data_IF_267601226208
#
_entry.id   IF_267601226208
#
_cell.length_a   1.000
_cell.length_b   1.000
_cell.length_c   1.000
_cell.angle_alpha   90.00
_cell.angle_beta   90.00
_cell.angle_gamma   90.00
#
_symmetry.space_group_name_H-M   'P 1'
#
loop_
_entity.id
_entity.type
_entity.pdbx_description
1 polymer ?
#
# COMPACT_ATOMS: atom_id res chain seq x y z
N UNK A 1 3.10 20.68 -9.45
CA UNK A 1 2.48 22.02 -10.12
C UNK A 1 1.43 21.61 -10.02
N UNK A 2 0.81 23.23 -9.71
CA UNK A 2 -0.72 23.26 -9.39
C UNK A 2 -0.78 23.72 -11.21
N UNK A 3 -1.92 23.48 -11.08
CA UNK A 3 -2.76 23.89 -12.61
C UNK A 3 -4.16 24.79 -12.18
N UNK A 4 -3.75 25.97 -12.39
CA UNK A 4 -4.96 26.95 -12.17
C UNK A 4 -6.07 26.77 -13.10
N UNK A 5 -6.04 26.14 -13.66
CA UNK A 5 -7.01 25.69 -14.94
C UNK A 5 -8.32 24.99 -14.38
N UNK A 6 -7.44 23.90 -13.83
CA UNK A 6 -7.51 22.54 -13.30
C UNK A 6 -8.27 22.31 -11.87
N UNK A 7 -7.50 23.62 -10.87
CA UNK A 7 -7.86 23.32 -9.56
C UNK A 7 -6.81 22.12 -9.27
N UNK A 8 -5.97 21.34 -10.08
CA UNK A 8 -5.46 20.01 -9.49
C UNK A 8 -3.68 20.02 -9.48
N UNK A 9 -3.49 19.56 -8.07
CA UNK A 9 -2.45 19.59 -7.98
C UNK A 9 -1.81 18.55 -8.30
N UNK A 10 -1.06 18.42 -9.53
CA UNK A 10 -0.08 17.59 -9.52
C UNK A 10 1.18 17.17 -9.69
N UNK A 11 1.56 16.17 -8.55
CA UNK A 11 3.01 16.25 -8.37
C UNK A 11 3.51 15.19 -9.76
N UNK A 12 4.46 16.04 -10.57
CA UNK A 12 4.54 14.75 -11.76
C UNK A 12 5.70 14.24 -11.25
N UNK A 13 6.63 14.75 -10.35
CA UNK A 13 8.25 14.00 -9.55
C UNK A 13 8.23 14.04 -8.19
N UNK A 14 8.51 13.29 -7.12
CA UNK A 14 8.81 13.18 -5.98
C UNK A 14 10.09 13.77 -5.95
N UNK A 15 10.68 14.78 -5.42
CA UNK A 15 12.01 14.53 -5.75
C UNK A 15 12.84 14.97 -3.95
N UNK A 16 12.88 13.61 -3.46
CA UNK A 16 13.00 13.86 -1.94
C UNK A 16 14.41 12.92 -1.30
N UNK A 17 15.18 13.66 -0.83
CA UNK A 17 16.21 13.42 -0.31
C UNK A 17 15.77 12.27 0.91
N UNK A 18 16.00 11.07 0.60
CA UNK A 18 15.93 9.91 1.52
C UNK A 18 17.23 9.27 2.14
N UNK A 19 17.34 8.88 3.35
CA UNK A 19 18.09 8.17 4.09
C UNK A 19 18.13 6.96 4.05
N UNK A 20 19.02 6.18 3.16
CA UNK A 20 18.74 4.56 3.72
C UNK A 20 20.36 4.06 4.50
N UNK A 21 20.30 2.93 4.38
CA UNK A 21 21.09 2.37 5.55
C UNK A 21 20.95 0.87 5.29
N UNK A 22 22.49 0.20 5.35
CA UNK A 22 22.02 -1.36 5.41
C UNK A 22 21.82 -2.35 6.53
N UNK A 23 21.46 -3.32 6.37
CA UNK A 23 21.28 -4.20 7.98
C UNK A 23 22.95 -4.48 7.81
N UNK A 24 23.24 -4.59 9.28
CA UNK A 24 24.90 -5.13 9.01
C UNK A 24 24.75 -6.71 9.74
N UNK A 25 23.52 -6.92 10.15
CA UNK A 25 23.31 -8.55 10.21
C UNK A 25 22.18 -8.95 9.91
N UNK A 26 21.76 -10.30 9.73
CA UNK A 26 20.26 -10.77 10.08
C UNK A 26 19.84 -9.99 11.45
N UNK A 27 18.65 -9.13 11.60
CA UNK A 27 17.68 -8.35 12.09
C UNK A 27 16.11 -8.40 12.23
N UNK A 28 16.20 -8.37 13.36
CA UNK A 28 14.51 -8.21 14.04
C UNK A 28 14.40 -7.44 14.15
N UNK A 29 12.89 -6.50 12.99
CA UNK A 29 12.46 -5.37 13.47
C UNK A 29 11.49 -5.26 14.49
N UNK A 30 11.69 -4.42 15.51
CA UNK A 30 10.95 -4.33 16.68
C UNK A 30 10.15 -3.37 16.44
N UNK A 31 8.31 -3.56 17.27
CA UNK A 31 7.56 -2.65 16.83
C UNK A 31 7.97 -1.49 17.79
N UNK A 32 8.40 -1.68 18.61
CA UNK A 32 8.61 0.14 19.91
C UNK A 32 10.27 -0.09 19.70
N UNK A 33 10.99 1.10 19.39
CA UNK A 33 12.33 0.83 19.96
C UNK A 33 12.88 0.33 21.44
N UNK A 34 12.87 -1.03 21.88
CA UNK A 34 13.08 -1.81 22.71
C UNK A 34 13.14 -3.07 22.59
N UNK A 35 14.53 -4.30 22.88
CA UNK A 35 14.58 -5.70 22.78
C UNK A 35 13.63 -5.95 23.11
N UNK A 36 13.25 -5.53 24.18
CA UNK A 36 11.51 -6.39 24.46
C UNK A 36 10.81 -6.06 23.87
N UNK A 37 10.32 -5.67 22.63
CA UNK A 37 9.01 -5.64 21.86
C UNK A 37 9.02 -6.25 20.78
N UNK A 38 8.01 -6.65 20.24
CA UNK A 38 7.26 -7.49 19.67
C UNK A 38 8.07 -7.50 18.19
N UNK A 39 8.69 -8.70 17.62
CA UNK A 39 9.00 -8.47 16.27
C UNK A 39 8.12 -8.73 15.12
N UNK A 40 8.09 -7.54 14.60
CA UNK A 40 6.80 -7.43 13.05
C UNK A 40 7.50 -7.47 11.92
N UNK A 41 8.68 -7.82 11.75
CA UNK A 41 9.62 -8.29 10.38
C UNK A 41 10.71 -8.65 10.83
N UNK A 42 11.64 -9.64 9.87
CA UNK A 42 12.87 -9.44 9.52
C UNK A 42 13.60 -9.20 8.60
N UNK A 43 14.61 -8.80 8.40
CA UNK A 43 15.42 -8.36 7.33
C UNK A 43 17.39 -8.98 7.36
N UNK A 44 17.62 -9.47 6.02
CA UNK A 44 18.64 -10.13 6.14
C UNK A 44 19.74 -9.50 6.11
N UNK A 45 21.25 -9.79 6.65
CA UNK A 45 22.43 -8.66 6.27
C UNK A 45 22.64 -8.41 4.86
N UNK A 46 22.96 -7.00 4.92
CA UNK A 46 22.94 -6.28 3.31
C UNK A 46 21.64 -5.72 2.74
N UNK A 47 20.46 -6.09 3.42
CA UNK A 47 19.23 -5.54 3.22
C UNK A 47 19.22 -4.18 3.44
N UNK A 48 18.75 -3.32 2.21
CA UNK A 48 18.77 -2.08 2.60
C UNK A 48 17.37 -1.60 3.26
N UNK A 49 17.28 -0.22 4.01
CA UNK A 49 16.26 0.02 4.36
C UNK A 49 16.01 1.38 4.14
N UNK A 50 14.82 2.11 4.56
CA UNK A 50 15.00 3.46 4.92
C UNK A 50 15.05 3.57 5.79
N UNK A 51 15.57 4.95 6.48
CA UNK A 51 15.67 5.40 7.40
C UNK A 51 14.90 6.72 7.88
N UNK A 52 13.84 6.42 8.63
CA UNK A 52 12.67 7.40 8.93
C UNK A 52 13.58 8.53 10.19
N UNK A 53 13.66 8.15 11.00
CA UNK A 53 14.14 8.84 12.16
C UNK A 53 15.39 7.97 12.87
N UNK A 54 16.70 9.05 13.29
CA UNK A 54 17.37 8.88 14.20
C UNK A 54 17.11 8.85 15.39
N UNK A 55 17.42 7.70 16.97
CA UNK A 55 16.78 8.36 17.86
C UNK A 55 18.57 8.32 18.57
N UNK A 56 18.11 9.04 19.98
CA UNK A 56 19.63 9.41 20.61
C UNK A 56 20.10 8.27 21.48
N UNK A 57 19.40 7.08 21.55
CA UNK A 57 19.66 6.25 22.37
C UNK A 57 19.92 4.65 21.11
N UNK A 58 20.52 5.24 20.07
CA UNK A 58 20.93 4.65 18.97
C UNK A 58 19.72 3.56 18.64
N UNK A 59 18.83 3.68 18.80
CA UNK A 59 17.20 3.06 17.90
C UNK A 59 17.45 3.93 16.62
N UNK A 60 16.88 3.15 15.35
CA UNK A 60 17.00 3.80 13.95
C UNK A 60 15.00 3.27 14.60
N UNK A 61 14.36 4.19 13.87
CA UNK A 61 12.89 3.95 13.48
C UNK A 61 13.33 3.66 11.42
N UNK A 62 12.92 2.61 11.09
CA UNK A 62 13.48 2.03 9.77
C UNK A 62 12.04 2.17 8.92
N UNK A 63 11.86 1.88 7.39
CA UNK A 63 11.08 1.10 6.70
C UNK A 63 11.66 -0.12 5.78
N UNK A 64 11.28 -0.89 6.00
CA UNK A 64 11.93 -2.13 5.15
C UNK A 64 10.86 -2.30 3.84
N UNK A 65 12.03 -2.92 3.13
CA UNK A 65 11.63 -3.33 1.93
C UNK A 65 9.97 -3.28 1.09
N UNK A 66 9.64 -3.98 2.10
CA UNK A 66 8.10 -4.74 2.24
C UNK A 66 7.30 -3.20 2.74
N UNK A 67 7.74 -2.02 3.11
CA UNK A 67 6.93 -0.93 3.39
C UNK A 67 6.83 -1.28 5.07
N UNK A 68 6.71 -2.11 5.82
CA UNK A 68 6.83 -1.91 7.39
C UNK A 68 7.44 -0.91 8.25
N UNK A 69 6.80 -0.40 9.26
CA UNK A 69 7.86 0.97 9.84
C UNK A 69 7.93 0.05 11.46
N UNK A 70 9.18 -0.17 11.83
CA UNK A 70 9.65 -0.49 12.81
C UNK A 70 10.81 0.08 13.25
N UNK A 71 11.65 -0.86 14.39
CA UNK A 71 12.84 -0.18 15.00
C UNK A 71 13.88 -1.23 15.09
N UNK A 72 15.47 -0.64 14.89
CA UNK A 72 16.16 -1.54 14.84
C UNK A 72 17.92 -0.66 15.28
N UNK A 73 18.52 -1.44 15.70
CA UNK A 73 19.99 -0.84 16.05
C UNK A 73 21.30 -1.22 14.83
N UNK A 74 20.92 -2.34 14.44
CA UNK A 74 21.54 -3.09 14.00
C UNK A 74 21.83 -2.52 12.47
N UNK A 75 21.77 -1.31 11.98
CA UNK A 75 21.99 -0.90 10.56
C UNK A 75 23.48 -0.44 10.61
N UNK A 76 24.07 -0.36 9.37
CA UNK A 76 24.64 0.74 8.81
C UNK A 76 24.97 1.37 7.83
N UNK A 77 25.97 2.17 7.72
CA UNK A 77 26.40 2.72 6.20
C UNK A 77 25.58 3.37 5.84
N UNK A 78 24.64 4.59 6.92
CA UNK A 78 23.67 5.71 6.60
C UNK A 78 24.22 6.88 5.60
N UNK A 79 23.23 6.62 4.30
CA UNK A 79 23.64 7.60 3.51
C UNK A 79 22.85 8.42 2.93
N UNK A 80 22.20 9.62 2.35
CA UNK A 80 21.62 10.10 1.62
C UNK A 80 21.58 9.65 0.21
N UNK A 81 19.95 9.43 -0.08
CA UNK A 81 20.14 9.27 -1.59
C UNK A 81 19.04 10.31 -1.99
N UNK A 82 19.05 10.85 -2.92
CA UNK A 82 18.23 11.92 -4.00
C UNK A 82 17.36 10.71 -5.27
N UNK A 83 16.30 10.74 -4.65
CA UNK A 83 15.58 9.60 -5.77
C UNK A 83 14.30 10.52 -6.47
N UNK A 84 14.72 10.58 -7.60
CA UNK A 84 13.65 11.14 -8.71
C UNK A 84 12.73 10.07 -9.17
N UNK A 85 11.77 10.25 -8.33
CA UNK A 85 10.32 9.37 -8.33
C UNK A 85 9.90 9.59 -9.77
N UNK A 86 10.21 9.51 -11.19
CA UNK A 86 9.40 9.54 -12.19
C UNK A 86 7.86 8.69 -12.18
N UNK A 87 6.53 9.66 -12.31
CA UNK A 87 5.81 9.52 -12.40
C UNK A 87 5.30 8.54 -13.94
N UNK A 88 5.80 7.29 -13.83
CA UNK A 88 5.31 6.15 -14.91
C UNK A 88 3.72 6.24 -14.92
N UNK A 89 3.35 6.33 -15.97
CA UNK A 89 1.86 5.60 -16.05
C UNK A 89 2.36 4.19 -16.79
N UNK A 90 1.28 3.29 -15.48
CA UNK A 90 1.27 1.88 -15.87
C UNK A 90 0.69 1.70 -17.30
N UNK A 91 -0.52 2.44 -17.46
CA UNK A 91 -1.43 2.13 -18.58
C UNK A 91 -1.32 3.63 -19.43
N UNK A 92 -1.13 3.83 -20.55
CA UNK A 92 -1.26 4.60 -21.46
C UNK A 92 -2.39 4.83 -22.30
N UNK A 93 -3.19 5.77 -23.05
CA UNK A 93 -4.33 5.95 -23.10
C UNK A 93 -5.70 5.75 -21.47
N UNK A 94 -6.39 5.37 -22.06
CA UNK A 94 -7.83 5.19 -21.27
C UNK A 94 -7.65 3.85 -19.80
N UNK A 95 -8.22 4.22 -18.98
CA UNK A 95 -7.74 3.21 -18.55
C UNK A 95 -9.40 2.57 -17.95
N UNK A 96 -9.51 1.03 -18.54
CA UNK A 96 -10.75 0.40 -18.50
C UNK A 96 -10.60 -0.71 -17.63
N UNK A 97 -11.11 -0.72 -16.45
CA UNK A 97 -11.20 -1.42 -15.57
C UNK A 97 -12.87 -2.22 -14.49
N UNK A 98 -12.15 -3.48 -15.05
CA UNK A 98 -13.32 -4.37 -14.09
C UNK A 98 -13.17 -4.94 -13.02
N UNK A 99 -14.27 -5.07 -11.99
CA UNK A 99 -14.62 -5.59 -10.75
C UNK A 99 -14.33 -6.56 -10.75
N UNK A 100 -13.57 -7.89 -9.98
CA UNK A 100 -13.87 -9.15 -9.98
C UNK A 100 -13.83 -9.61 -8.63
N UNK A 101 -15.56 -9.99 -8.12
CA UNK A 101 -15.71 -10.09 -7.16
C UNK A 101 -15.33 -11.31 -6.52
N UNK A 102 -15.04 -11.85 -5.28
CA UNK A 102 -15.76 -12.72 -4.47
C UNK A 102 -15.36 -12.40 -2.97
N UNK A 103 -16.00 -13.21 -2.47
CA UNK A 103 -15.73 -13.47 -0.95
C UNK A 103 -14.86 -14.33 -0.11
N UNK A 104 -14.86 -13.84 0.89
CA UNK A 104 -13.35 -14.47 2.00
C UNK A 104 -13.81 -16.11 2.01
N UNK A 105 -15.46 -16.41 1.82
CA UNK A 105 -15.96 -17.71 1.34
C UNK A 105 -15.34 -18.80 0.07
N UNK A 106 -15.30 -17.76 -0.91
CA UNK A 106 -15.24 -18.08 -2.23
C UNK A 106 -13.76 -17.91 -2.64
N UNK A 107 -12.79 -18.83 -3.32
CA UNK A 107 -11.32 -18.55 -3.92
C UNK A 107 -11.64 -18.13 -5.22
N UNK A 108 -10.40 -17.00 -4.92
CA UNK A 108 -10.45 -16.39 -6.45
C UNK A 108 -10.65 -17.34 -7.19
N UNK A 109 -11.39 -16.34 -8.90
CA UNK A 109 -11.93 -17.31 -9.59
C UNK A 109 -10.66 -18.06 -10.16
N UNK A 110 -11.06 -19.24 -11.08
CA UNK A 110 -10.25 -20.06 -11.50
C UNK A 110 -10.27 -19.14 -12.91
N UNK A 111 -9.30 -18.57 -13.49
CA UNK A 111 -9.49 -17.60 -14.85
C UNK A 111 -9.11 -18.70 -15.57
N UNK A 112 -9.56 -19.05 -16.86
CA UNK A 112 -8.97 -19.93 -18.03
C UNK A 112 -9.64 -19.49 -19.25
N UNK A 113 -8.67 -18.97 -20.35
CA UNK A 113 -9.77 -18.07 -21.21
C UNK A 113 -8.66 -17.24 -21.44
N UNK A 114 -9.63 -16.42 -22.43
CA UNK A 114 -8.42 -15.54 -23.49
C UNK A 114 -8.45 -13.84 -22.93
N UNK A 115 -7.94 -13.33 -22.99
CA UNK A 115 -8.23 -11.85 -22.59
C UNK A 115 -9.33 -10.81 -23.40
N UNK A 116 -10.21 -10.46 -22.21
CA UNK A 116 -11.34 -9.51 -22.76
C UNK A 116 -10.57 -7.90 -23.55
N UNK A 117 -11.23 -8.00 -24.81
CA UNK A 117 -10.48 -6.96 -25.20
C UNK A 117 -11.19 -5.42 -24.52
N UNK A 118 -10.56 -4.56 -24.77
CA UNK A 118 -10.36 -3.76 -24.11
C UNK A 118 -10.70 -3.43 -22.59
N UNK A 119 -10.35 -4.39 -21.98
CA UNK A 119 -9.82 -4.35 -20.40
C UNK A 119 -8.52 -4.15 -20.37
N UNK A 120 -7.81 -3.47 -19.75
CA UNK A 120 -6.18 -3.45 -19.28
C UNK A 120 -6.57 -3.58 -17.58
N UNK A 121 -7.47 -3.45 -16.76
CA UNK A 121 -7.21 -3.56 -15.23
C UNK A 121 -8.21 -4.29 -14.72
N UNK A 122 -7.38 -5.50 -14.08
CA UNK A 122 -8.61 -6.40 -12.91
C UNK A 122 -8.47 -5.90 -11.80
N UNK A 123 -9.78 -6.03 -11.17
CA UNK A 123 -9.52 -5.19 -9.86
C UNK A 123 -10.59 -6.29 -9.06
N UNK A 124 -10.02 -7.19 -8.74
CA UNK A 124 -9.96 -8.38 -7.20
C UNK A 124 -10.72 -7.90 -6.12
N UNK A 125 -11.53 -8.15 -5.27
CA UNK A 125 -11.81 -7.77 -3.96
C UNK A 125 -11.03 -8.78 -3.20
N UNK A 126 -9.88 -8.22 -3.11
CA UNK A 126 -8.60 -9.19 -2.29
C UNK A 126 -8.60 -8.73 -0.61
N UNK A 127 -9.21 -7.35 -0.39
CA UNK A 127 -9.05 -6.64 1.06
C UNK A 127 -10.17 -6.04 1.36
N UNK A 128 -10.81 -6.14 2.75
CA UNK A 128 -11.59 -5.60 3.17
C UNK A 128 -11.59 -4.88 4.33
N UNK A 129 -12.25 -4.12 5.46
CA UNK A 129 -12.29 -3.62 6.19
C UNK A 129 -13.14 -4.61 7.52
N UNK A 130 -12.76 -5.10 8.71
CA UNK A 130 -13.69 -5.92 9.42
C UNK A 130 -14.02 -5.02 10.31
N UNK A 131 -15.05 -5.29 11.06
CA UNK A 131 -16.05 -4.44 12.20
C UNK A 131 -14.98 -4.55 13.14
N UNK A 132 -14.20 -5.08 13.59
CA UNK A 132 -12.78 -4.78 14.42
C UNK A 132 -12.31 -3.39 14.46
N UNK A 133 -12.26 -2.90 12.88
CA UNK A 133 -11.55 -2.20 12.04
C UNK A 133 -9.84 -2.17 11.83
N UNK A 134 -9.81 -3.74 11.69
CA UNK A 134 -8.79 -4.78 11.02
C UNK A 134 -8.63 -4.68 9.64
N UNK A 135 -7.94 -4.70 8.92
CA UNK A 135 -8.09 -4.86 7.36
C UNK A 135 -7.87 -6.56 7.33
N UNK A 136 -8.60 -7.37 6.88
CA UNK A 136 -8.32 -8.54 6.40
C UNK A 136 -7.81 -8.52 5.06
N UNK A 137 -7.76 -9.43 4.64
CA UNK A 137 -6.21 -9.76 3.16
C UNK A 137 -6.88 -11.00 3.19
N UNK A 138 -7.41 -11.43 1.70
CA UNK A 138 -8.11 -12.48 1.13
C UNK A 138 -7.94 -13.21 -0.17
N UNK A 139 -6.12 -12.94 0.18
CA UNK A 139 -5.54 -13.44 -1.23
C UNK A 139 -4.87 -14.94 -1.55
N UNK A 140 -4.53 -15.22 -0.55
CA UNK A 140 -4.00 -16.69 -0.35
C UNK A 140 -3.51 -17.01 -1.33
N UNK A 141 -3.24 -18.69 -1.67
CA UNK A 141 -2.65 -19.19 -3.14
C UNK A 141 -3.39 -18.93 -4.55
N UNK A 142 -4.81 -18.98 -3.96
CA UNK A 142 -5.74 -18.73 -5.17
C UNK A 142 -5.45 -17.38 -6.03
N UNK A 143 -5.43 -16.36 -4.79
CA UNK A 143 -5.15 -15.06 -5.22
C UNK A 143 -3.89 -14.62 -5.99
N UNK A 144 -3.16 -15.59 -5.74
CA UNK A 144 -1.71 -15.79 -6.00
C UNK A 144 -1.66 -16.01 -7.46
N UNK A 145 -2.05 -16.84 -7.15
CA UNK A 145 -2.44 -17.72 -9.06
C UNK A 145 -3.34 -16.53 -10.04
N UNK A 146 -4.42 -15.84 -9.62
CA UNK A 146 -5.01 -14.79 -10.40
C UNK A 146 -4.39 -13.79 -10.19
N UNK A 147 -3.53 -13.46 -9.76
CA UNK A 147 -2.54 -12.42 -10.21
C UNK A 147 -1.79 -12.82 -11.49
N UNK A 148 -0.70 -13.81 -11.01
CA UNK A 148 0.45 -14.53 -12.20
C UNK A 148 -1.23 -14.78 -13.49
N UNK A 149 -2.07 -15.39 -13.87
CA UNK A 149 -2.67 -15.10 -14.52
C UNK A 149 -3.16 -13.42 -15.11
N UNK A 150 -2.96 -12.78 -14.39
CA UNK A 150 -3.63 -11.18 -14.93
C UNK A 150 -2.61 -10.79 -15.38
N UNK A 151 -1.19 -10.86 -15.34
CA UNK A 151 -0.36 -10.23 -15.74
C UNK A 151 -0.26 -11.06 -16.85
N UNK A 152 -0.18 -12.56 -17.15
CA UNK A 152 0.28 -13.27 -18.05
C UNK A 152 -0.62 -13.30 -19.56
N UNK A 153 -1.76 -12.71 -19.06
CA UNK A 153 -2.34 -11.88 -20.42
C UNK A 153 -2.03 -9.88 -20.05
N UNK A 154 -1.18 -9.71 -19.68
CA UNK A 154 -1.14 -8.16 -19.85
C UNK A 154 -2.19 -6.85 -19.02
N UNK A 155 -2.87 -7.91 -17.91
CA UNK A 155 -3.89 -6.92 -17.18
C UNK A 155 -2.84 -6.33 -16.10
N UNK A 156 -3.01 -5.02 -15.54
CA UNK A 156 -2.88 -4.73 -14.17
C UNK A 156 -4.11 -5.32 -12.81
N UNK A 157 -3.08 -5.25 -11.88
CA UNK A 157 -4.02 -5.36 -10.80
C UNK A 157 -4.37 -4.55 -10.08
N UNK A 158 -5.51 -3.89 -9.54
CA UNK A 158 -5.75 -2.87 -8.46
C UNK A 158 -6.63 -3.68 -7.93
N UNK A 159 -6.06 -4.30 -6.46
CA UNK A 159 -7.06 -4.92 -5.93
C UNK A 159 -7.99 -4.25 -5.17
N UNK A 160 -8.98 -4.58 -4.84
CA UNK A 160 -10.23 -3.72 -4.28
C UNK A 160 -9.67 -3.57 -2.78
N UNK A 161 -10.36 -2.33 -2.03
CA UNK A 161 -9.81 -2.24 -0.61
C UNK A 161 -10.92 -1.66 -0.09
N UNK A 162 -12.23 -2.72 0.38
CA UNK A 162 -13.42 -2.37 0.48
C UNK A 162 -13.68 -1.97 2.16
N UNK A 163 -14.77 -0.92 2.65
CA UNK A 163 -14.68 -0.70 3.86
C UNK A 163 -16.27 -1.60 4.40
N UNK A 164 -16.65 -2.88 3.43
CA UNK A 164 -17.74 -3.31 3.57
C UNK A 164 -18.93 -2.86 4.21
N UNK A 165 -19.17 -1.14 3.77
CA UNK A 165 -19.84 -0.79 4.11
C UNK A 165 -20.28 -0.23 5.64
N UNK A 166 -19.23 -0.51 6.52
CA UNK A 166 -19.30 -0.25 7.50
C UNK A 166 -19.27 1.19 7.89
N UNK A 167 -19.72 1.98 8.63
CA UNK A 167 -20.00 3.30 8.67
C UNK A 167 -19.16 3.35 9.99
N UNK A 168 -19.43 2.51 11.07
CA UNK A 168 -18.71 3.23 12.73
C UNK A 168 -17.20 2.99 12.45
N UNK A 169 -16.62 1.59 11.83
CA UNK A 169 -15.37 1.18 12.04
C UNK A 169 -14.56 1.56 11.24
N UNK A 170 -15.15 2.11 10.01
CA UNK A 170 -14.37 2.88 9.32
C UNK A 170 -14.28 4.50 9.53
N UNK A 171 -14.99 5.31 10.40
CA UNK A 171 -14.99 6.61 10.79
C UNK A 171 -13.74 6.46 12.20
N UNK A 172 -14.24 5.16 12.84
CA UNK A 172 -12.96 5.27 13.79
C UNK A 172 -11.35 4.94 13.49
N UNK A 173 -11.25 4.15 12.20
CA UNK A 173 -10.12 4.18 11.80
C UNK A 173 -9.28 5.20 11.40
N UNK A 174 -10.62 5.80 11.27
CA UNK A 174 -9.59 7.39 9.69
C UNK A 174 -9.72 8.16 10.89
N UNK A 175 -10.54 8.41 11.79
CA UNK A 175 -10.35 9.63 12.85
C UNK A 175 -8.84 9.06 13.72
N UNK A 176 -8.36 7.66 14.38
CA UNK A 176 -7.49 7.94 14.64
C UNK A 176 -6.30 7.42 13.81
N UNK A 177 -5.19 8.06 14.28
CA UNK A 177 -3.80 8.74 13.18
C UNK A 177 -3.31 6.80 13.51
N UNK A 178 -3.35 6.66 14.46
CA UNK A 178 -2.39 5.33 14.84
C UNK A 178 -2.99 4.21 14.11
N UNK A 179 -4.42 4.22 13.78
CA UNK A 179 -4.88 3.25 13.17
C UNK A 179 -4.82 3.82 11.97
N UNK A 180 -5.09 4.99 11.21
CA UNK A 180 -4.94 4.92 10.25
C UNK A 180 -3.90 4.81 9.40
N UNK A 181 -2.56 5.10 10.03
CA UNK A 181 -1.35 4.80 9.82
C UNK A 181 -0.95 3.15 9.69
N UNK A 182 -1.65 2.12 10.34
CA UNK A 182 -1.21 0.99 10.41
C UNK A 182 -2.44 0.32 9.13
N UNK A 183 -3.38 0.83 9.25
CA UNK A 183 -4.45 0.41 7.95
C UNK A 183 -3.62 0.87 6.29
N UNK A 184 -2.05 1.88 6.52
CA UNK A 184 -2.08 2.50 4.88
C UNK A 184 -0.43 1.25 5.38
N UNK A 185 -0.24 0.88 6.43
CA UNK A 185 0.85 0.17 6.41
C UNK A 185 0.40 -1.24 5.61
N UNK A 186 -0.30 -1.64 6.29
CA UNK A 186 -0.91 -2.90 5.51
C UNK A 186 -1.46 -2.93 4.51
N UNK A 187 -1.92 -2.12 3.65
CA UNK A 187 -1.98 -1.20 2.48
C UNK A 187 -1.04 -1.58 1.55
N UNK A 188 -0.24 -0.72 1.99
CA UNK A 188 1.45 -0.99 1.13
C UNK A 188 1.92 -2.27 1.05
N UNK A 189 1.96 -2.95 2.31
CA UNK A 189 3.00 -3.87 2.58
C UNK A 189 2.16 -5.18 1.51
N UNK A 190 1.06 -5.51 2.01
CA UNK A 190 -0.21 -6.19 0.55
C UNK A 190 0.25 -5.93 -0.83
N UNK A 191 0.04 -4.80 -1.40
CA UNK A 191 0.53 -4.91 -2.54
C UNK A 191 1.43 -5.00 -2.96
N UNK A 192 2.83 -4.71 -2.09
CA UNK A 192 3.87 -5.22 -2.49
C UNK A 192 4.05 -6.59 -2.53
N UNK A 193 3.81 -7.62 -1.41
CA UNK A 193 4.14 -8.88 -1.39
C UNK A 193 3.09 -9.91 -2.20
N UNK A 194 2.41 -8.80 -2.86
CA UNK A 194 1.44 -9.88 -3.31
C UNK A 194 1.64 -9.76 -5.07
N UNK A 195 2.86 -8.69 -5.17
CA UNK A 195 2.65 -8.15 -6.72
C UNK A 195 1.59 -7.55 -7.55
N UNK A 196 1.04 -6.54 -6.32
CA UNK A 196 -0.22 -5.99 -6.89
C UNK A 196 0.44 -4.86 -7.89
N UNK A 197 -0.46 -4.34 -8.99
CA UNK A 197 -0.29 -3.17 -9.70
C UNK A 197 -0.69 -1.91 -8.96
N UNK A 198 -1.47 -2.23 -8.16
CA UNK A 198 -1.94 -0.91 -7.30
C UNK A 198 -3.03 -1.46 -6.85
N UNK A 199 -4.14 -0.31 -5.83
CA UNK A 199 -5.36 -0.48 -4.81
C UNK A 199 -6.39 -0.12 -5.58
N UNK A 200 -7.45 -0.07 -5.08
CA UNK A 200 -8.66 0.22 -5.80
C UNK A 200 -9.68 0.81 -4.22
N UNK A 201 -9.37 1.97 -3.57
CA UNK A 201 -10.19 2.20 -2.40
C UNK A 201 -11.47 1.87 -2.94
N UNK A 202 -12.53 1.38 -2.05
CA UNK A 202 -13.73 1.21 -2.39
C UNK A 202 -14.45 1.62 -0.69
N UNK A 203 -14.84 2.57 -0.47
CA UNK A 203 -15.42 2.91 0.41
C UNK A 203 -16.62 3.64 0.30
N UNK A 204 -17.11 2.38 0.81
CA UNK A 204 -19.31 3.08 0.85
C UNK A 204 -19.71 3.12 2.11
N UNK A 205 -20.53 3.87 1.81
CA UNK A 205 -21.82 4.36 2.70
C UNK A 205 -21.02 4.64 4.38
N UNK A 206 -20.06 6.15 4.02
CA UNK A 206 -19.12 6.98 5.02
C UNK A 206 -20.28 7.72 5.39
N UNK A 207 -19.43 8.18 6.83
CA UNK A 207 -20.37 9.77 7.27
C UNK A 207 -19.61 10.67 6.32
N UNK A 208 -20.89 11.77 6.37
CA UNK A 208 -20.60 13.31 5.97
C UNK A 208 -19.70 13.79 6.19
N UNK A 209 -19.27 13.50 7.85
CA UNK A 209 -18.52 13.80 8.51
C UNK A 209 -17.12 13.79 8.60
N UNK A 210 -16.82 12.59 8.00
CA UNK A 210 -16.02 11.96 7.77
C UNK A 210 -14.70 12.15 6.35
N UNK A 211 -15.59 13.39 5.61
CA UNK A 211 -15.15 13.87 4.18
C UNK A 211 -13.43 14.10 4.00
N UNK A 212 -12.77 14.79 5.52
CA UNK A 212 -12.00 15.56 5.39
C UNK A 212 -10.49 14.42 5.76
N UNK A 213 -11.36 13.70 6.73
CA UNK A 213 -10.05 12.56 7.51
C UNK A 213 -10.20 11.36 5.97
N UNK A 214 -10.73 10.94 5.43
CA UNK A 214 -10.97 10.49 3.87
C UNK A 214 -10.01 10.85 3.53
N UNK A 215 -10.31 12.09 3.15
CA UNK A 215 -9.03 13.13 2.03
C UNK A 215 -7.59 13.14 2.58
N UNK A 216 -7.32 12.63 3.80
CA UNK A 216 -6.29 12.83 4.49
C UNK A 216 -5.83 11.32 4.68
N UNK A 217 -6.36 10.37 4.41
CA UNK A 217 -6.21 8.75 4.20
C UNK A 217 -5.61 8.51 2.58
N UNK A 218 -6.05 9.16 1.97
CA UNK A 218 -5.99 9.03 0.49
C UNK A 218 -4.47 9.79 0.21
N UNK A 219 -4.27 11.17 0.73
CA UNK A 219 -3.07 11.89 0.41
C UNK A 219 -1.86 11.40 1.17
N UNK A 220 -2.64 10.56 2.95
CA UNK A 220 -1.41 9.61 2.96
C UNK A 220 -0.73 8.63 2.72
N UNK A 221 -2.19 7.81 1.92
CA UNK A 221 -1.84 6.28 1.32
C UNK A 221 -0.95 6.56 -0.13
N UNK A 222 -1.41 7.36 -0.85
CA UNK A 222 -0.53 7.80 -2.66
C UNK A 222 0.66 8.27 -2.31
N UNK A 223 1.04 8.98 -1.82
CA UNK A 223 2.86 9.20 -1.68
C UNK A 223 3.30 7.64 -1.46
N UNK A 224 2.97 7.09 -0.54
CA UNK A 224 3.40 5.53 0.32
C UNK A 224 3.43 4.46 -0.99
N UNK A 225 2.48 4.49 -1.90
CA UNK A 225 2.45 3.47 -2.71
C UNK A 225 2.70 3.99 -4.54
N UNK A 226 3.35 5.09 -4.24
CA UNK A 226 3.44 6.08 -5.65
C UNK A 226 5.38 5.41 -5.07
N UNK A 227 6.12 5.34 -4.41
CA UNK A 227 7.44 5.19 -4.04
C UNK A 227 7.57 3.90 -4.59
N UNK A 228 6.92 2.71 -4.48
CA UNK A 228 6.86 1.67 -4.91
C UNK A 228 6.26 1.51 -7.25
N UNK A 229 6.18 2.76 -6.88
CA UNK A 229 5.59 2.69 -8.67
C UNK A 229 4.60 1.75 -8.86
N UNK A 230 3.29 1.88 -7.77
CA UNK A 230 1.97 1.50 -7.41
C UNK A 230 0.93 2.67 -7.83
N UNK A 231 -0.24 2.02 -8.08
CA UNK A 231 -1.09 2.97 -8.65
C UNK A 231 -2.27 2.88 -7.27
N UNK A 232 -2.69 4.48 -6.87
CA UNK A 232 -3.93 4.55 -6.30
C UNK A 232 -4.92 5.02 -7.33
N UNK A 233 -6.05 4.44 -7.21
CA UNK A 233 -8.00 4.54 -7.64
C UNK A 233 -8.46 4.60 -6.37
N UNK A 234 -9.50 5.36 -6.84
CA UNK A 234 -10.54 5.90 -5.27
C UNK A 234 -11.99 5.84 -6.45
N UNK A 235 -12.95 4.69 -5.87
CA UNK A 235 -13.93 5.01 -6.19
C UNK A 235 -14.83 6.12 -5.53
N UNK A 236 -15.24 6.42 -6.20
CA UNK A 236 -16.93 8.23 -5.39
C UNK A 236 -17.82 7.92 -6.33
N UNK A 237 -19.01 8.05 -5.58
CA UNK A 237 -20.28 7.91 -5.55
C UNK A 237 -20.53 9.60 -5.52
#
# INVERSE_FOLDING_TARGET
KYNKESNILTVDSLNREQKKANASKDVSIKYKPTIFSKTIDKIEKGDSVIVIESKDNGWYKIRTKLGKIGYTKDITNVYSVREEIENKKQIEGKVSLVWDYYSEYATAPNRQGTKIDGVNVVSPAFANLEKSGSLNINIGETGKKYVEWAHENEYKVWAIVSNNSYKAPTSEVLNDYKKRADLINKIVTMTISYNLDGVNIDFENMNESDKDVFSRFIIELAPRLKEYGKVLSVDVT
#
